data_IF_744835333146
#
_entry.id   IF_744835333146
#
_cell.length_a   1.000
_cell.length_b   1.000
_cell.length_c   1.000
_cell.angle_alpha   90.00
_cell.angle_beta   90.00
_cell.angle_gamma   90.00
#
_symmetry.space_group_name_H-M   'P 1'
#
loop_
_entity.id
_entity.type
_entity.pdbx_description
1 polymer ?
#
# COMPACT_ATOMS: atom_id res chain seq x y z
N UNK A 1 16.90 6.25 -28.94
CA UNK A 1 16.58 6.20 -27.14
C UNK A 1 16.54 4.77 -27.07
N UNK A 2 17.71 4.44 -25.89
CA UNK A 2 18.00 3.21 -25.35
C UNK A 2 16.30 2.89 -24.14
N UNK A 3 15.35 2.05 -24.52
CA UNK A 3 14.20 1.72 -23.59
C UNK A 3 15.35 1.04 -22.67
N UNK A 4 14.69 1.49 -21.37
CA UNK A 4 15.53 0.92 -19.76
C UNK A 4 14.96 -0.55 -19.97
N UNK A 5 15.64 -1.13 -19.65
CA UNK A 5 15.36 -2.96 -19.56
C UNK A 5 14.25 -2.89 -18.11
N UNK A 6 12.97 -3.35 -18.24
CA UNK A 6 12.30 -3.51 -17.61
C UNK A 6 12.32 -4.98 -16.61
N UNK A 7 12.72 -5.23 -15.19
CA UNK A 7 13.25 -6.17 -14.36
C UNK A 7 11.61 -6.61 -13.69
N UNK A 8 11.10 -7.19 -13.69
CA UNK A 8 9.67 -7.52 -12.24
C UNK A 8 10.49 -8.94 -11.96
N UNK A 9 10.01 -9.01 -10.77
CA UNK A 9 10.25 -10.08 -9.64
C UNK A 9 9.07 -9.68 -8.98
N UNK A 10 8.93 -11.50 -8.38
CA UNK A 10 7.79 -11.12 -7.20
C UNK A 10 7.74 -11.98 -6.03
N UNK A 11 7.24 -11.07 -4.93
CA UNK A 11 7.49 -11.35 -3.53
C UNK A 11 6.12 -12.23 -2.99
N UNK A 12 5.92 -13.62 -2.52
CA UNK A 12 4.99 -13.56 -1.32
C UNK A 12 4.62 -13.00 -0.62
N UNK A 13 3.18 -12.66 0.00
CA UNK A 13 2.73 -11.76 0.92
C UNK A 13 1.80 -13.00 1.81
N UNK A 14 1.86 -12.71 3.05
CA UNK A 14 1.32 -13.30 4.25
C UNK A 14 -0.43 -13.81 3.70
N UNK A 15 -0.90 -12.71 3.23
CA UNK A 15 -2.27 -13.22 2.41
C UNK A 15 -1.94 -13.88 1.06
N UNK A 16 -2.47 -15.32 1.34
CA UNK A 16 -2.32 -15.97 -0.15
C UNK A 16 -2.70 -15.54 -1.29
N UNK A 17 -4.05 -14.40 -1.45
CA UNK A 17 -4.53 -14.11 -2.68
C UNK A 17 -3.58 -13.02 -3.13
N UNK A 18 -2.41 -12.20 -2.11
CA UNK A 18 -2.39 -11.17 -2.46
C UNK A 18 -0.29 -11.61 -2.51
N UNK A 19 -0.19 -10.91 -4.20
CA UNK A 19 1.29 -11.17 -4.14
C UNK A 19 1.58 -9.83 -5.03
N UNK A 20 3.22 -9.64 -4.21
CA UNK A 20 3.61 -7.97 -4.60
C UNK A 20 4.80 -8.47 -6.27
N UNK A 21 4.61 -7.46 -6.97
CA UNK A 21 5.09 -7.37 -7.95
C UNK A 21 5.82 -6.31 -8.12
N UNK A 22 7.85 -6.32 -7.93
CA UNK A 22 8.66 -5.61 -7.59
C UNK A 22 9.22 -5.52 -8.83
N UNK A 23 9.70 -4.04 -9.43
CA UNK A 23 9.99 -3.15 -10.23
C UNK A 23 11.55 -2.18 -10.08
N UNK A 24 12.52 -2.54 -10.99
CA UNK A 24 13.94 -1.84 -11.08
C UNK A 24 13.51 -0.47 -10.68
N UNK A 25 12.58 -0.02 -10.65
CA UNK A 25 12.03 1.69 -10.55
C UNK A 25 11.05 1.73 -9.57
N UNK A 26 10.92 3.00 -9.17
CA UNK A 26 9.75 3.91 -8.24
C UNK A 26 8.89 4.05 -9.53
N UNK A 27 7.57 3.87 -9.07
CA UNK A 27 6.27 4.29 -9.11
C UNK A 27 5.54 4.86 -8.73
N UNK A 28 6.15 5.41 -7.50
CA UNK A 28 5.55 6.08 -6.11
C UNK A 28 6.51 6.68 -5.39
N UNK A 29 6.51 8.20 -4.95
CA UNK A 29 7.35 8.84 -4.55
C UNK A 29 7.15 8.57 -2.88
N UNK A 30 8.60 8.58 -2.48
CA UNK A 30 8.30 7.90 -1.03
C UNK A 30 7.04 8.72 0.02
N UNK A 31 6.66 8.19 0.76
CA UNK A 31 5.88 8.30 1.49
C UNK A 31 4.43 8.10 1.30
N UNK A 32 3.86 8.10 -0.44
CA UNK A 32 3.24 8.02 -0.86
C UNK A 32 2.75 6.63 -1.25
N UNK A 33 0.93 5.90 -1.49
CA UNK A 33 0.65 4.75 -1.54
C UNK A 33 -0.71 5.62 -1.87
N UNK A 34 -1.04 3.89 -2.68
CA UNK A 34 -2.13 4.14 -3.44
C UNK A 34 -3.23 3.15 -3.28
N UNK A 35 -4.27 3.09 -2.41
CA UNK A 35 -5.19 1.54 -2.50
C UNK A 35 -6.29 1.60 -3.62
N UNK A 36 -6.78 0.50 -4.22
CA UNK A 36 -7.62 0.65 -5.29
C UNK A 36 -8.19 -0.78 -4.84
N UNK A 37 -9.52 -0.53 -4.03
CA UNK A 37 -10.45 -1.45 -3.48
C UNK A 37 -11.51 -1.54 -4.85
N UNK A 38 -11.01 -1.14 -6.20
CA UNK A 38 -12.27 -1.63 -7.24
C UNK A 38 -11.79 -0.80 -8.21
N UNK A 39 -12.72 -1.10 -9.71
CA UNK A 39 -12.19 -0.17 -10.90
C UNK A 39 -12.73 1.10 -10.80
N UNK A 40 -13.91 1.21 -10.06
CA UNK A 40 -14.19 2.78 -9.93
C UNK A 40 -13.08 3.16 -9.52
N UNK A 41 -12.62 2.67 -8.30
CA UNK A 41 -11.80 3.59 -7.26
C UNK A 41 -10.42 3.79 -8.22
N UNK A 42 -10.11 3.31 -8.95
CA UNK A 42 -8.69 3.74 -9.65
C UNK A 42 -8.86 5.10 -10.79
N UNK A 43 -10.40 5.10 -10.80
CA UNK A 43 -10.72 6.62 -11.79
C UNK A 43 -10.62 7.40 -10.73
N UNK A 44 -11.16 7.78 -9.50
CA UNK A 44 -11.51 8.96 -8.73
C UNK A 44 -10.82 9.85 -9.06
N UNK A 45 -11.28 11.18 -9.08
CA UNK A 45 -9.94 12.17 -9.32
C UNK A 45 -9.42 12.35 -8.16
N UNK A 46 -8.06 12.83 -8.56
CA UNK A 46 -6.64 13.02 -7.32
C UNK A 46 -6.42 11.51 -6.78
N UNK A 47 -6.97 10.46 -7.39
CA UNK A 47 -6.25 8.75 -7.12
C UNK A 47 -6.31 8.35 -8.64
N UNK A 48 -7.00 8.90 -9.40
CA UNK A 48 -6.85 8.00 -11.06
C UNK A 48 -5.58 7.67 -11.03
N UNK A 49 -5.44 6.16 -11.54
CA UNK A 49 -4.39 5.16 -12.01
C UNK A 49 -4.80 4.52 -13.39
N UNK A 50 -4.24 4.65 -14.50
CA UNK A 50 -4.50 4.30 -15.47
C UNK A 50 -3.64 2.55 -15.34
N UNK A 51 -3.01 2.66 -15.03
CA UNK A 51 -2.11 1.08 -14.71
C UNK A 51 -3.09 0.12 -13.62
N UNK A 52 -3.96 0.85 -12.75
CA UNK A 52 -4.84 -0.09 -12.07
C UNK A 52 -5.97 0.00 -12.50
N UNK A 53 -6.66 0.83 -13.13
CA UNK A 53 -7.46 0.66 -14.24
C UNK A 53 -7.45 -0.54 -15.13
N UNK A 54 -6.59 -0.66 -15.76
CA UNK A 54 -6.32 -1.52 -16.94
C UNK A 54 -5.95 -2.75 -16.27
N UNK A 55 -5.37 -2.64 -14.84
CA UNK A 55 -5.07 -4.50 -14.25
C UNK A 55 -6.62 -4.51 -13.77
N UNK A 56 -7.58 -4.12 -13.38
CA UNK A 56 -8.87 -4.17 -13.35
C UNK A 56 -9.53 -5.04 -14.47
N UNK A 57 -9.15 -5.10 -15.20
CA UNK A 57 -9.75 -5.90 -16.95
C UNK A 57 -9.29 -7.78 -16.74
N UNK A 58 -8.29 -7.64 -15.88
CA UNK A 58 -8.99 -8.71 -15.62
C UNK A 58 -9.22 -9.48 -14.56
N UNK A 59 -10.48 -10.60 -14.83
CA UNK A 59 -11.52 -10.64 -14.12
C UNK A 59 -11.00 -11.41 -12.50
N UNK A 60 -9.74 -11.99 -12.16
CA UNK A 60 -9.38 -12.34 -11.23
C UNK A 60 -8.88 -11.17 -10.44
N UNK A 61 -8.58 -9.89 -10.80
CA UNK A 61 -7.95 -8.99 -10.40
C UNK A 61 -9.41 -8.47 -8.88
N UNK A 62 -9.09 -8.13 -7.81
CA UNK A 62 -10.22 -7.68 -6.64
C UNK A 62 -9.73 -6.42 -6.32
N UNK A 63 -8.25 -6.43 -5.78
CA UNK A 63 -7.58 -4.87 -5.45
C UNK A 63 -6.14 -5.14 -6.03
N UNK A 64 -5.88 -3.80 -5.93
CA UNK A 64 -4.48 -3.12 -6.76
C UNK A 64 -4.25 -1.94 -5.57
N UNK A 65 -2.71 -1.76 -5.60
CA UNK A 65 -2.34 -1.36 -4.68
C UNK A 65 -0.88 -0.88 -4.84
N UNK A 66 -0.37 -0.34 -4.86
CA UNK A 66 0.80 0.77 -5.26
C UNK A 66 1.49 1.59 -4.44
N UNK A 67 2.79 1.44 -4.16
CA UNK A 67 3.93 1.73 -3.57
C UNK A 67 4.90 1.86 -3.80
N UNK A 68 5.86 2.67 -3.46
CA UNK A 68 7.51 2.56 -3.88
C UNK A 68 8.10 2.43 -5.44
N UNK A 69 8.34 1.15 -5.39
CA UNK A 69 8.57 0.53 -6.81
C UNK A 69 7.86 -0.82 -6.92
N UNK A 70 7.00 -1.44 -6.36
CA UNK A 70 5.76 -2.39 -6.61
C UNK A 70 4.28 -1.72 -6.36
N UNK A 71 4.23 -3.14 -7.02
CA UNK A 71 2.43 -3.12 -7.48
C UNK A 71 2.07 -4.95 -6.79
N UNK A 72 1.14 -4.64 -5.62
CA UNK A 72 0.50 -5.50 -4.71
C UNK A 72 -0.80 -5.99 -5.66
N UNK A 73 -0.95 -7.06 -6.14
CA UNK A 73 -2.21 -7.68 -6.70
C UNK A 73 -2.96 -8.29 -5.62
N UNK A 74 -4.24 -8.07 -5.45
CA UNK A 74 -5.27 -8.92 -4.97
C UNK A 74 -6.39 -9.84 -5.77
N UNK A 75 -5.53 -11.41 -6.19
CA UNK A 75 -7.09 -12.12 -6.74
C UNK A 75 -8.39 -12.74 -5.79
N UNK A 76 -8.96 -12.84 -6.49
CA UNK A 76 -10.13 -13.64 -6.03
C UNK A 76 -9.68 -15.14 -5.45
N UNK A 77 -10.38 -15.67 -4.78
CA UNK A 77 -10.31 -16.82 -4.20
C UNK A 77 -10.57 -18.03 -5.23
N UNK A 78 -11.13 -17.95 -6.09
CA UNK A 78 -11.09 -18.95 -7.26
C UNK A 78 -10.19 -19.20 -8.04
N UNK A 79 -8.96 -18.02 -8.12
CA UNK A 79 -8.37 -18.25 -9.24
C UNK A 79 -6.93 -18.66 -8.76
N UNK A 80 -6.13 -19.43 -9.01
CA UNK A 80 -4.69 -19.81 -8.39
C UNK A 80 -4.11 -19.06 -9.28
N UNK A 81 -2.59 -18.30 -8.14
CA UNK A 81 -1.41 -17.67 -8.67
C UNK A 81 -0.63 -18.30 -9.99
N UNK A 82 -0.59 -19.92 -9.77
CA UNK A 82 -0.34 -20.64 -10.98
C UNK A 82 -0.86 -20.30 -12.31
N UNK A 83 -2.01 -20.01 -12.44
CA UNK A 83 -2.59 -19.88 -13.69
C UNK A 83 -2.92 -18.38 -14.17
N UNK A 84 -2.76 -17.33 -13.21
CA UNK A 84 -2.70 -15.86 -13.58
C UNK A 84 -1.12 -15.15 -13.68
N UNK A 85 -0.28 -15.48 -12.74
CA UNK A 85 1.12 -15.05 -13.01
C UNK A 85 1.74 -14.66 -13.99
N UNK A 86 1.65 -15.53 -15.03
CA UNK A 86 2.45 -15.23 -16.14
C UNK A 86 1.96 -14.29 -16.84
N UNK A 87 0.42 -14.47 -17.33
CA UNK A 87 -0.35 -13.03 -17.85
C UNK A 87 -0.44 -11.96 -17.46
N UNK A 88 -0.20 -11.76 -15.82
CA UNK A 88 -0.20 -10.76 -15.51
C UNK A 88 1.27 -10.19 -15.37
N UNK A 89 2.49 -10.70 -15.30
CA UNK A 89 3.53 -10.07 -15.19
C UNK A 89 3.93 -10.26 -17.00
N UNK A 90 3.26 -10.78 -17.57
CA UNK A 90 3.53 -9.92 -19.16
C UNK A 90 2.87 -8.51 -19.21
N UNK A 91 1.95 -8.76 -18.97
CA UNK A 91 1.17 -7.31 -18.53
C UNK A 91 1.80 -5.93 -18.63
N UNK A 92 2.17 -5.99 -17.27
CA UNK A 92 3.34 -5.43 -16.50
C UNK A 92 4.06 -4.75 -17.14
N UNK A 93 5.11 -6.14 -17.84
CA UNK A 93 6.20 -6.14 -18.73
C UNK A 93 5.74 -4.84 -20.09
N UNK A 94 4.78 -5.04 -20.70
CA UNK A 94 4.63 -4.46 -21.98
C UNK A 94 4.13 -3.11 -21.83
N UNK A 95 3.38 -3.25 -20.46
CA UNK A 95 3.20 -2.12 -20.05
C UNK A 95 4.33 -0.76 -19.60
N UNK A 96 5.14 -1.45 -19.03
CA UNK A 96 6.12 -0.21 -18.68
C UNK A 96 7.29 -0.76 -20.31
N UNK A 97 7.41 -1.24 -20.90
CA UNK A 97 8.07 -1.37 -22.11
C UNK A 97 7.54 -0.36 -23.21
N UNK A 98 5.95 0.08 -22.76
CA UNK A 98 5.54 0.87 -24.17
C UNK A 98 5.55 2.48 -23.22
N UNK A 99 5.82 2.83 -21.95
CA UNK A 99 5.83 3.98 -21.65
C UNK A 99 4.84 3.76 -20.76
N UNK A 100 3.81 3.67 -20.41
CA UNK A 100 1.97 3.89 -19.88
C UNK A 100 2.48 4.37 -18.79
N UNK A 101 1.49 5.57 -18.00
CA UNK A 101 1.45 5.60 -17.79
C UNK A 101 1.11 5.38 -16.03
N UNK A 102 1.64 5.36 -14.72
CA UNK A 102 1.32 4.56 -13.70
C UNK A 102 -0.03 5.35 -13.37
N UNK A 103 -0.32 6.89 -13.02
CA UNK A 103 -1.08 7.67 -12.79
C UNK A 103 -1.66 8.78 -13.73
N UNK A 104 -2.82 9.36 -13.57
CA UNK A 104 -2.97 10.24 -14.04
C UNK A 104 -1.53 11.74 -13.43
N UNK A 105 -1.54 13.01 -14.62
CA UNK A 105 -0.48 14.12 -14.04
C UNK A 105 -0.79 14.47 -12.52
N UNK A 106 -2.35 14.85 -12.23
CA UNK A 106 -3.11 15.32 -11.38
C UNK A 106 -2.68 14.85 -9.85
N UNK A 107 -2.52 13.37 -10.53
CA UNK A 107 -2.59 12.54 -8.96
C UNK A 107 -1.67 12.87 -8.11
N UNK A 108 -0.74 12.72 -8.49
CA UNK A 108 0.45 12.97 -7.45
C UNK A 108 0.68 14.40 -7.08
N UNK A 109 0.51 15.45 -7.67
CA UNK A 109 0.29 16.78 -7.09
C UNK A 109 -0.30 17.01 -6.58
N UNK A 110 -2.07 16.37 -6.50
CA UNK A 110 -2.60 16.40 -5.13
C UNK A 110 -2.17 15.73 -4.13
N UNK A 111 -1.67 14.83 -3.81
CA UNK A 111 -1.38 14.13 -2.86
C UNK A 111 0.02 14.25 -2.47
N UNK A 112 0.90 15.28 -2.77
CA UNK A 112 2.29 15.13 -2.49
C UNK A 112 2.14 16.97 -1.33
N UNK A 113 1.15 17.61 -1.74
CA UNK A 113 1.02 18.97 -0.85
C UNK A 113 0.37 18.80 0.51
N UNK A 114 0.36 17.61 1.17
CA UNK A 114 -0.10 17.15 2.30
C UNK A 114 0.99 17.14 3.42
N UNK A 115 1.65 18.10 3.73
CA UNK A 115 2.56 18.32 5.39
C UNK A 115 1.28 19.14 6.17
N UNK A 116 0.64 18.21 6.97
CA UNK A 116 0.20 18.69 8.10
C UNK A 116 1.31 19.27 9.21
N UNK A 117 1.02 20.18 8.84
CA UNK A 117 2.08 21.14 9.81
C UNK A 117 1.20 22.11 10.93
N UNK A 118 1.16 21.08 11.91
CA UNK A 118 0.35 20.89 13.35
C UNK A 118 0.48 19.71 14.16
N UNK A 119 1.21 18.96 13.68
CA UNK A 119 1.24 17.63 14.94
C UNK A 119 2.07 18.27 16.01
N UNK A 120 1.13 17.54 17.23
CA UNK A 120 2.17 17.36 18.49
C UNK A 120 2.94 16.63 18.50
N UNK A 121 3.97 17.06 19.79
CA UNK A 121 4.81 16.22 20.13
C UNK A 121 4.90 14.87 19.89
N UNK A 122 3.48 14.24 20.79
CA UNK A 122 3.05 12.47 20.65
C UNK A 122 3.14 12.12 19.30
N UNK A 123 2.62 13.12 18.49
CA UNK A 123 1.69 12.07 16.93
C UNK A 123 3.18 12.52 16.35
N UNK A 124 4.27 13.72 16.26
CA UNK A 124 5.71 13.05 15.86
C UNK A 124 6.43 11.80 16.39
N UNK A 125 6.68 11.54 17.53
CA UNK A 125 6.67 10.22 17.96
C UNK A 125 6.07 9.05 17.41
N UNK A 126 4.87 9.27 17.20
CA UNK A 126 3.84 8.51 16.88
C UNK A 126 4.09 7.66 15.55
N UNK A 127 4.21 8.91 14.63
CA UNK A 127 4.66 9.12 13.49
C UNK A 127 6.14 8.17 12.66
N UNK A 128 7.24 8.85 13.71
CA UNK A 128 8.43 8.36 13.72
C UNK A 128 8.65 7.16 13.91
N UNK A 129 8.00 6.51 14.89
CA UNK A 129 8.40 5.31 14.95
C UNK A 129 7.28 3.74 14.62
N UNK A 130 6.49 4.58 13.86
CA UNK A 130 5.51 3.56 12.83
C UNK A 130 6.74 3.51 11.34
N UNK A 131 7.67 4.98 11.40
CA UNK A 131 8.38 4.87 9.89
C UNK A 131 9.47 4.07 9.80
N UNK A 132 9.99 3.92 11.57
CA UNK A 132 11.43 3.45 11.51
C UNK A 132 10.91 1.93 11.45
N UNK A 133 10.28 1.17 12.77
CA UNK A 133 9.92 0.03 12.56
C UNK A 133 8.67 -0.56 11.88
N UNK A 134 7.39 -0.27 11.69
CA UNK A 134 6.43 -0.48 11.23
C UNK A 134 6.25 -0.62 9.98
N UNK A 135 6.66 0.64 8.91
CA UNK A 135 6.25 0.54 7.73
C UNK A 135 7.29 -0.56 7.02
N UNK A 136 8.52 -0.12 7.17
CA UNK A 136 9.63 -1.57 6.87
C UNK A 136 8.92 -2.70 6.37
N UNK A 137 8.20 -3.45 7.57
CA UNK A 137 7.72 -4.70 7.82
C UNK A 137 6.21 -4.70 6.99
N UNK A 138 5.33 -3.87 7.05
CA UNK A 138 4.06 -3.48 6.57
C UNK A 138 4.20 -3.52 4.44
N UNK A 139 5.47 -2.74 4.34
CA UNK A 139 5.79 -2.95 2.41
C UNK A 139 6.43 -3.47 2.45
N UNK A 140 7.34 -4.72 3.13
CA UNK A 140 7.67 -6.16 2.62
C UNK A 140 6.76 -6.88 2.29
N UNK A 141 5.95 -7.16 3.76
CA UNK A 141 4.31 -7.69 3.25
C UNK A 141 3.83 -7.09 1.81
N UNK A 142 3.76 -6.22 1.07
CA UNK A 142 3.30 -5.09 0.45
C UNK A 142 2.13 -4.45 0.38
N UNK A 143 1.79 -4.39 1.64
CA UNK A 143 0.99 -3.18 2.48
C UNK A 143 1.24 -1.75 2.54
N UNK A 144 0.64 -0.98 2.92
CA UNK A 144 1.08 0.55 3.88
C UNK A 144 0.41 0.60 4.95
N UNK A 145 0.98 1.45 5.68
CA UNK A 145 0.41 1.71 7.10
C UNK A 145 0.20 3.62 6.91
N UNK A 146 -0.82 4.03 7.13
CA UNK A 146 -0.49 5.64 7.50
C UNK A 146 -0.92 5.84 8.59
N UNK A 147 -0.14 6.88 9.47
CA UNK A 147 -0.88 7.69 10.71
C UNK A 147 -2.40 8.18 10.58
N UNK A 148 -3.60 8.06 11.28
CA UNK A 148 -5.09 8.56 10.76
C UNK A 148 -4.78 9.44 12.04
N UNK A 149 -4.91 9.53 13.39
CA UNK A 149 -5.02 10.22 14.33
C UNK A 149 -4.57 9.87 15.77
N UNK A 150 -4.61 10.79 16.70
CA UNK A 150 -4.49 10.04 18.11
C UNK A 150 -5.41 10.84 18.88
N UNK A 151 -5.93 10.52 20.07
CA UNK A 151 -7.01 11.29 20.91
C UNK A 151 -6.06 10.96 22.14
N UNK A 152 -5.78 12.09 22.67
CA UNK A 152 -4.96 12.62 23.91
C UNK A 152 -5.43 12.07 25.41
N UNK A 153 -6.96 12.15 25.07
CA UNK A 153 -7.65 11.82 26.52
C UNK A 153 -7.50 10.52 26.20
N UNK A 154 -8.22 9.64 25.48
CA UNK A 154 -7.80 7.96 25.63
C UNK A 154 -6.93 7.46 25.32
N UNK A 155 -6.04 7.99 24.68
CA UNK A 155 -4.41 7.61 24.22
C UNK A 155 -4.78 6.30 23.16
N UNK A 156 -5.68 6.80 22.42
CA UNK A 156 -5.75 5.73 21.20
C UNK A 156 -5.38 6.30 20.34
N UNK A 157 -4.53 5.21 19.68
CA UNK A 157 -3.74 5.89 17.89
C UNK A 157 -4.81 4.91 17.25
N UNK A 158 -5.18 5.73 16.08
CA UNK A 158 -5.95 5.17 15.09
C UNK A 158 -4.74 5.03 13.78
N UNK A 159 -4.77 4.02 12.89
CA UNK A 159 -3.74 3.58 11.86
C UNK A 159 -5.02 3.08 10.91
N UNK A 160 -4.45 3.54 9.81
CA UNK A 160 -5.23 2.76 7.92
C UNK A 160 -3.96 2.27 7.62
N UNK A 161 -4.35 0.53 7.59
CA UNK A 161 -3.77 -0.28 6.54
C UNK A 161 -3.81 -0.55 5.51
N UNK A 162 -3.11 -0.87 4.45
CA UNK A 162 -3.54 -0.64 3.06
C UNK A 162 -3.02 -1.77 2.15
N UNK A 163 -3.71 -2.09 1.20
CA UNK A 163 -2.63 -3.43 0.52
C UNK A 163 -3.25 -4.98 0.87
N UNK A 164 -1.23 -5.23 1.10
CA UNK A 164 -1.92 -7.17 1.54
C UNK A 164 -2.62 -7.00 2.88
N UNK A 165 -2.46 -6.17 3.69
CA UNK A 165 -2.44 -5.96 5.00
C UNK A 165 -4.15 -5.43 5.43
N UNK A 166 -4.55 -4.63 4.07
CA UNK A 166 -6.86 -4.66 4.21
C UNK A 166 -6.71 -6.11 4.22
N UNK A 167 -8.09 -5.94 4.74
CA UNK A 167 -9.16 -7.03 4.75
C UNK A 167 -9.07 -8.76 4.93
N UNK A 168 -7.63 -8.86 5.03
CA UNK A 168 -7.41 -10.42 6.05
C UNK A 168 -7.21 -10.38 7.66
N UNK A 169 -8.29 -10.81 8.00
CA UNK A 169 -8.46 -10.94 9.47
C UNK A 169 -7.27 -11.60 10.63
N UNK A 170 -6.77 -12.50 10.20
CA UNK A 170 -5.37 -13.11 10.72
C UNK A 170 -4.20 -11.86 10.13
N UNK A 171 -3.63 -11.32 9.33
CA UNK A 171 -2.78 -10.65 9.22
C UNK A 171 -3.27 -8.99 10.29
N UNK A 172 -4.20 -8.85 9.86
CA UNK A 172 -4.82 -7.30 10.60
C UNK A 172 -4.68 -7.44 12.19
N UNK A 173 -5.46 -8.75 12.76
CA UNK A 173 -5.12 -9.00 14.11
C UNK A 173 -3.79 -9.00 14.94
N UNK A 174 -2.49 -9.69 14.22
CA UNK A 174 -1.68 -9.88 14.73
C UNK A 174 -0.74 -8.96 14.49
N UNK A 175 -0.79 -7.79 12.69
CA UNK A 175 -0.78 -6.49 12.80
C UNK A 175 -0.64 -5.43 13.95
N UNK A 176 -1.89 -5.62 14.18
CA UNK A 176 -2.54 -4.40 15.45
C UNK A 176 -1.43 -4.68 16.46
N UNK A 177 -1.57 -5.81 16.68
CA UNK A 177 -1.08 -6.24 18.29
C UNK A 177 0.63 -5.68 18.41
N UNK A 178 1.30 -6.34 17.26
CA UNK A 178 2.58 -5.83 17.21
C UNK A 178 2.33 -4.44 17.41
N UNK A 179 1.71 -3.63 16.65
CA UNK A 179 2.48 -2.30 16.77
C UNK A 179 1.74 -1.36 18.25
N UNK A 180 0.08 -1.96 18.24
CA UNK A 180 0.15 -1.64 20.16
C UNK A 180 1.26 -1.70 21.01
N UNK A 181 2.08 -2.83 21.00
CA UNK A 181 3.23 -3.44 21.67
C UNK A 181 4.26 -2.70 21.62
N UNK A 182 4.55 -2.01 20.23
CA UNK A 182 5.57 -0.76 20.11
C UNK A 182 5.57 0.19 20.39
N UNK A 183 4.46 0.60 20.33
CA UNK A 183 4.25 2.19 20.32
C UNK A 183 3.52 2.14 21.63
N UNK A 184 3.00 1.55 22.70
CA UNK A 184 3.01 1.66 24.05
C UNK A 184 4.20 1.86 24.73
N UNK A 185 5.23 0.82 24.23
CA UNK A 185 6.66 0.88 25.20
C UNK A 185 7.26 2.24 24.62
N UNK A 186 7.45 2.52 23.58
CA UNK A 186 7.95 3.76 23.25
C UNK A 186 7.30 5.45 22.93
N UNK A 187 5.86 5.31 23.16
CA UNK A 187 5.11 6.52 23.21
C UNK A 187 4.73 6.59 24.66
N UNK A 188 5.03 7.51 25.48
CA UNK A 188 4.04 7.76 26.68
C UNK A 188 3.05 8.24 26.72
N UNK A 189 1.78 8.04 26.96
CA UNK A 189 0.72 8.35 26.70
C UNK A 189 -0.04 7.59 25.77
N UNK A 190 0.57 6.55 24.70
CA UNK A 190 -0.12 5.35 23.95
C UNK A 190 -0.73 4.33 25.07
N UNK A 191 -1.61 4.50 24.65
CA UNK A 191 -2.65 2.93 25.44
C UNK A 191 -3.06 1.89 24.84
N UNK A 192 -3.78 2.53 23.23
CA UNK A 192 -4.35 1.06 22.56
C UNK A 192 -4.02 1.65 21.38
N UNK A 193 -4.26 0.57 20.33
CA UNK A 193 -4.11 1.06 19.06
C UNK A 193 -5.01 0.08 18.15
N UNK A 194 -6.25 1.11 17.42
CA UNK A 194 -6.98 0.49 16.60
C UNK A 194 -6.66 0.67 15.35
N UNK A 195 -6.43 -0.34 14.43
CA UNK A 195 -6.19 -0.24 12.64
C UNK A 195 -7.40 -0.86 12.46
N UNK A 196 -7.94 0.16 11.09
CA UNK A 196 -9.07 0.42 10.18
C UNK A 196 -8.35 -0.41 8.93
N UNK A 197 -8.99 -1.06 8.49
CA UNK A 197 -8.67 -1.87 6.83
C UNK A 197 -9.68 -0.50 5.77
N UNK A 198 -8.91 -0.29 4.91
CA UNK A 198 -9.53 0.65 3.55
C UNK A 198 -9.33 -0.07 2.52
#
# INVERSE_FOLDING_TARGET
MLNRPIYIYTELSPNPNSMKFVLNFELVPDGLSFDYPSHAAAMEEGKASPLAADLFQFPHVQRVFIASNFVTITKDDDSAWEEVLYDTKQFLKIYFEENQPVFEPKTIESNTLVVEANDTETVQKIKAALDQYVRPAVESDGGAINFHSFDEDSGAVKVLLQGSCSGCPSSTLTLKSGIENLLTRMVPGVKTVVAEGV
#
